data_IF_736838108170
#
_entry.id   IF_736838108170
#
_cell.length_a   1.000
_cell.length_b   1.000
_cell.length_c   1.000
_cell.angle_alpha   90.00
_cell.angle_beta   90.00
_cell.angle_gamma   90.00
#
_symmetry.space_group_name_H-M   'P 1'
#
loop_
_entity.id
_entity.type
_entity.pdbx_description
1 polymer ?
#
# COMPACT_ATOMS: atom_id res chain seq x y z
N UNK A 1 -31.98 8.40 20.41
CA UNK A 1 -30.55 9.02 20.11
C UNK A 1 -29.54 8.82 21.72
N UNK A 2 -30.28 8.84 23.13
CA UNK A 2 -28.81 8.31 23.98
C UNK A 2 -28.19 6.75 23.47
N UNK A 3 -29.31 6.24 23.23
CA UNK A 3 -28.59 4.67 22.87
C UNK A 3 -27.82 4.71 21.78
N UNK A 4 -27.99 5.53 20.36
CA UNK A 4 -26.90 5.51 19.37
C UNK A 4 -25.14 6.16 19.96
N UNK A 5 -25.44 7.00 20.91
CA UNK A 5 -24.20 7.63 21.20
C UNK A 5 -23.67 6.76 22.34
N UNK A 6 -24.08 5.90 22.97
CA UNK A 6 -23.69 4.97 23.83
C UNK A 6 -22.98 3.35 23.16
N UNK A 7 -23.75 3.20 22.20
CA UNK A 7 -23.69 2.11 21.35
C UNK A 7 -21.88 2.33 20.53
N UNK A 8 -22.36 3.75 20.34
CA UNK A 8 -20.81 3.92 19.10
C UNK A 8 -19.72 4.08 20.24
N UNK A 9 -19.76 4.71 21.49
CA UNK A 9 -19.20 4.31 23.30
C UNK A 9 -18.74 3.35 23.08
N UNK A 10 -19.34 2.39 23.38
CA UNK A 10 -19.26 1.10 23.62
C UNK A 10 -18.41 0.36 22.66
N UNK A 11 -18.95 0.54 21.39
CA UNK A 11 -18.06 -0.14 20.30
C UNK A 11 -16.68 0.49 20.07
N UNK A 12 -16.15 2.04 20.27
CA UNK A 12 -15.33 2.55 20.25
C UNK A 12 -14.02 1.98 21.78
N UNK A 13 -14.67 1.57 22.72
CA UNK A 13 -14.14 1.14 23.79
C UNK A 13 -13.60 -0.57 23.67
N UNK A 14 -14.65 -1.14 23.10
CA UNK A 14 -14.59 -2.83 22.67
C UNK A 14 -13.31 -2.79 21.77
N UNK A 15 -13.31 -1.65 20.90
CA UNK A 15 -12.07 -2.32 19.85
C UNK A 15 -10.79 -1.48 19.93
N UNK A 16 -10.99 -0.62 21.32
CA UNK A 16 -9.47 -0.42 21.84
C UNK A 16 -8.93 -1.49 22.56
N UNK A 17 -10.08 -2.00 23.67
CA UNK A 17 -9.68 -3.18 24.54
C UNK A 17 -9.46 -4.68 24.26
N UNK A 18 -10.11 -4.79 23.58
CA UNK A 18 -10.33 -5.94 22.82
C UNK A 18 -9.80 -6.65 21.61
N UNK A 19 -9.53 -5.62 20.72
CA UNK A 19 -8.51 -6.04 19.64
C UNK A 19 -7.57 -5.24 20.07
N UNK A 20 -6.24 -6.91 19.55
CA UNK A 20 -4.32 -6.11 19.54
C UNK A 20 -4.34 -5.41 18.14
N UNK A 21 -4.29 -4.42 19.14
CA UNK A 21 -3.31 -3.05 17.70
C UNK A 21 -2.07 -3.32 18.18
N UNK A 22 -1.38 -4.01 16.83
CA UNK A 22 -0.44 -4.45 16.83
C UNK A 22 0.56 -2.43 16.77
N UNK A 23 1.75 -2.83 17.76
CA UNK A 23 2.51 -2.02 18.39
C UNK A 23 2.42 -0.84 17.07
N UNK A 24 2.73 0.69 17.09
CA UNK A 24 2.74 1.64 16.40
C UNK A 24 4.25 1.55 15.65
N UNK A 25 5.05 1.09 16.08
CA UNK A 25 6.58 0.51 15.64
C UNK A 25 6.58 -0.85 14.22
N UNK A 26 5.90 -1.80 14.78
CA UNK A 26 5.62 -3.04 13.55
C UNK A 26 4.60 -2.41 12.84
N UNK A 27 4.12 -1.42 12.88
CA UNK A 27 3.26 -0.91 11.90
C UNK A 27 3.88 0.08 11.02
N UNK A 28 4.70 0.56 11.51
CA UNK A 28 5.76 1.69 10.84
C UNK A 28 6.93 0.80 10.23
N UNK A 29 7.16 -0.37 10.47
CA UNK A 29 8.35 -1.01 10.18
C UNK A 29 7.71 -1.54 8.90
N UNK A 30 6.01 -2.25 8.68
CA UNK A 30 5.45 -2.83 7.91
C UNK A 30 5.42 -1.84 6.67
N UNK A 31 4.70 -0.45 6.98
CA UNK A 31 5.01 0.41 5.73
C UNK A 31 6.02 0.83 5.24
N UNK A 32 7.29 0.79 5.86
CA UNK A 32 8.55 1.02 5.17
C UNK A 32 9.02 -0.05 4.13
N UNK A 33 8.59 -1.39 4.56
CA UNK A 33 9.00 -1.82 4.02
C UNK A 33 8.03 -2.26 2.51
N UNK A 34 7.00 -1.57 2.79
CA UNK A 34 5.43 -1.73 1.54
C UNK A 34 6.24 -0.65 0.83
N UNK A 35 6.70 0.93 1.26
CA UNK A 35 7.30 1.90 0.54
C UNK A 35 8.63 1.40 -0.44
N UNK A 36 9.49 0.81 0.01
CA UNK A 36 10.67 0.24 -0.54
C UNK A 36 10.17 -0.88 -1.77
N UNK A 37 9.47 -1.86 -1.16
CA UNK A 37 8.91 -2.35 -2.35
C UNK A 37 8.07 -1.59 -3.70
N UNK A 38 7.28 -0.67 -2.90
CA UNK A 38 6.73 0.22 -3.87
C UNK A 38 7.61 0.71 -5.02
N UNK A 39 8.94 1.23 -4.27
CA UNK A 39 9.62 1.92 -5.02
C UNK A 39 10.53 1.05 -6.17
N UNK A 40 10.94 -0.18 -5.72
CA UNK A 40 11.36 -1.59 -6.79
C UNK A 40 10.68 -1.63 -7.96
N UNK A 41 9.56 -1.86 -7.35
CA UNK A 41 8.41 -2.20 -8.43
C UNK A 41 8.32 -0.58 -9.70
N UNK A 42 8.16 0.34 -9.38
CA UNK A 42 8.51 1.80 -9.92
C UNK A 42 9.96 1.28 -10.98
N UNK A 43 10.83 1.20 -10.09
CA UNK A 43 12.00 1.13 -11.33
C UNK A 43 12.03 0.06 -12.30
N UNK A 44 11.49 -1.15 -11.78
CA UNK A 44 11.09 -2.40 -13.06
C UNK A 44 10.04 -1.71 -14.14
N UNK A 45 9.21 -1.48 -13.39
CA UNK A 45 8.27 -0.61 -14.60
C UNK A 45 8.68 0.23 -15.81
N UNK A 46 9.90 0.94 -15.15
CA UNK A 46 10.12 1.92 -15.87
C UNK A 46 11.40 1.54 -16.52
N UNK A 47 11.98 0.34 -16.37
CA UNK A 47 12.75 -0.32 -17.14
C UNK A 47 11.84 -1.16 -18.48
N UNK A 48 10.94 -1.67 -17.61
CA UNK A 48 9.83 -2.12 -19.19
C UNK A 48 9.34 -1.59 -20.08
N UNK A 49 9.04 0.04 -19.66
CA UNK A 49 8.58 0.62 -20.42
C UNK A 49 9.79 1.15 -21.50
N UNK A 50 10.84 1.72 -21.01
CA UNK A 50 11.66 1.66 -21.50
C UNK A 50 12.02 0.58 -23.07
N UNK A 51 12.53 -0.91 -22.17
CA UNK A 51 12.77 -2.10 -23.00
C UNK A 51 11.40 -2.19 -24.14
N UNK A 52 10.03 -1.64 -24.32
CA UNK A 52 8.78 -1.64 -25.06
C UNK A 52 9.35 -0.69 -26.00
N UNK A 53 9.40 0.74 -25.17
CA UNK A 53 9.78 1.88 -26.45
C UNK A 53 11.10 1.60 -27.73
N UNK A 54 11.71 0.48 -27.36
CA UNK A 54 13.12 0.38 -27.82
C UNK A 54 12.87 -0.89 -28.35
N UNK A 55 12.34 -1.66 -28.09
CA UNK A 55 11.85 -3.32 -28.89
C UNK A 55 10.71 -3.04 -30.24
N UNK A 56 9.72 -1.40 -29.81
CA UNK A 56 8.57 -2.02 -30.64
C UNK A 56 9.60 -0.69 -31.86
N UNK A 57 10.09 0.24 -31.03
CA UNK A 57 10.59 1.00 -32.14
C UNK A 57 11.29 0.91 -33.65
N UNK A 58 12.48 0.24 -32.66
CA UNK A 58 12.93 -0.78 -34.08
C UNK A 58 12.57 -1.82 -34.85
N UNK A 59 11.18 -2.65 -34.06
CA UNK A 59 10.59 -3.34 -35.54
C UNK A 59 9.67 -2.58 -36.16
N UNK A 60 9.35 -1.52 -35.75
CA UNK A 60 8.37 -0.35 -36.83
C UNK A 60 9.38 0.56 -37.36
N UNK A 61 10.10 0.53 -37.30
CA UNK A 61 11.71 0.91 -38.20
C UNK A 61 12.04 0.25 -39.14
N UNK A 62 12.10 -0.98 -39.14
CA UNK A 62 12.87 -2.21 -40.01
C UNK A 62 11.47 -2.90 -40.99
N UNK A 63 9.85 -2.14 -40.64
CA UNK A 63 9.20 -2.07 -41.50
C UNK A 63 9.01 -0.86 -42.82
#
# INVERSE_FOLDING_TARGET
MKKVIEFLQESRDEMTEHVTWSSFKSLQQTSVVVLVASLIFALIVFAMDQAFQFGLGEIYKSF
#
